data_IF_681370393349
#
_entry.id   IF_681370393349
#
_cell.length_a   1.000
_cell.length_b   1.000
_cell.length_c   1.000
_cell.angle_alpha   90.00
_cell.angle_beta   90.00
_cell.angle_gamma   90.00
#
_symmetry.space_group_name_H-M   'P 1'
#
loop_
_entity.id
_entity.type
_entity.pdbx_description
1 polymer ?
#
# COMPACT_ATOMS: atom_id res chain seq x y z
N UNK A 1 76.64 8.12 -19.15
CA UNK A 1 75.59 7.17 -18.54
C UNK A 1 75.09 7.88 -17.95
N UNK A 2 74.12 7.98 -18.42
CA UNK A 2 72.77 8.95 -17.60
C UNK A 2 72.23 7.90 -17.17
N UNK A 3 71.44 8.04 -16.03
CA UNK A 3 70.24 6.74 -15.52
C UNK A 3 69.05 7.32 -15.48
N UNK A 4 67.97 6.99 -16.38
CA UNK A 4 67.06 7.23 -16.40
C UNK A 4 66.19 6.77 -15.13
N UNK A 5 65.26 7.71 -13.91
CA UNK A 5 64.40 7.26 -13.04
C UNK A 5 62.87 7.07 -13.35
N UNK A 6 62.58 6.13 -14.11
CA UNK A 6 60.98 6.02 -14.58
C UNK A 6 59.96 6.13 -13.46
N UNK A 7 59.90 6.91 -12.52
CA UNK A 7 58.40 7.29 -11.94
C UNK A 7 57.01 6.76 -12.29
N UNK A 8 57.04 5.65 -11.93
CA UNK A 8 55.92 4.55 -11.90
C UNK A 8 54.43 6.26 -11.04
N UNK A 9 53.75 6.35 -11.54
CA UNK A 9 51.99 7.48 -11.70
C UNK A 9 51.49 5.90 -11.04
N UNK A 10 51.28 5.47 -9.97
CA UNK A 10 49.86 4.21 -9.43
C UNK A 10 48.75 5.49 -9.87
N UNK A 11 47.74 5.16 -10.52
CA UNK A 11 46.70 5.41 -10.39
C UNK A 11 46.10 5.00 -9.62
N UNK A 12 45.46 4.86 -8.69
CA UNK A 12 44.66 4.43 -7.52
C UNK A 12 42.60 4.54 -8.72
N UNK A 13 42.79 3.49 -8.89
CA UNK A 13 41.22 3.60 -9.47
C UNK A 13 40.37 3.42 -7.97
N UNK A 14 39.26 4.39 -7.48
CA UNK A 14 38.64 4.40 -6.32
C UNK A 14 37.70 2.90 -6.47
N UNK A 15 38.32 1.89 -6.43
CA UNK A 15 37.02 0.84 -5.88
C UNK A 15 35.94 1.15 -5.35
N UNK A 16 34.91 1.48 -6.50
CA UNK A 16 33.78 1.15 -5.98
C UNK A 16 33.33 0.80 -4.69
N UNK A 17 33.42 1.04 -3.51
CA UNK A 17 33.05 0.79 -2.43
C UNK A 17 31.37 0.27 -2.57
N UNK A 18 31.37 -1.18 -2.72
CA UNK A 18 30.05 -1.38 -2.55
C UNK A 18 29.06 -1.34 -0.92
N UNK A 19 28.00 -0.14 -0.90
CA UNK A 19 27.43 0.34 0.25
C UNK A 19 26.74 -1.06 1.00
N UNK A 20 27.09 -1.75 2.08
CA UNK A 20 26.35 -2.46 2.87
C UNK A 20 24.71 -1.99 3.01
N UNK A 21 24.02 -3.25 2.46
CA UNK A 21 22.52 -3.19 2.48
C UNK A 21 22.20 -2.80 3.68
N UNK A 22 20.98 -2.11 4.03
CA UNK A 22 20.54 -1.77 5.11
C UNK A 22 19.23 -2.14 5.41
N UNK A 23 18.34 -2.87 5.92
CA UNK A 23 16.92 -2.74 6.87
C UNK A 23 16.60 -2.19 7.39
N UNK A 24 15.15 -1.83 7.20
CA UNK A 24 14.35 -0.75 7.83
C UNK A 24 13.16 -0.90 8.77
N UNK A 25 12.31 -0.80 9.69
CA UNK A 25 10.72 -1.25 9.75
C UNK A 25 10.32 -0.33 8.71
N UNK A 26 10.65 1.24 8.52
CA UNK A 26 10.08 2.33 7.91
C UNK A 26 9.66 1.50 6.24
N UNK A 27 8.74 1.88 5.69
CA UNK A 27 8.54 1.60 4.21
C UNK A 27 8.10 2.56 3.73
N UNK A 28 8.51 3.50 2.18
CA UNK A 28 7.37 4.27 1.90
C UNK A 28 7.60 3.13 0.30
N UNK A 29 6.03 3.50 0.01
CA UNK A 29 5.86 2.57 -2.17
C UNK A 29 5.01 3.62 -2.49
N UNK A 30 4.88 3.87 -3.86
CA UNK A 30 4.07 4.34 -4.41
C UNK A 30 3.43 3.20 -5.55
N UNK A 31 2.05 3.09 -5.43
CA UNK A 31 1.14 1.84 -5.75
C UNK A 31 0.19 2.75 -6.99
N UNK A 32 1.07 1.56 -7.86
CA UNK A 32 -0.72 2.56 -9.03
C UNK A 32 -1.22 1.02 -9.51
N UNK A 33 -2.41 0.78 -9.59
CA UNK A 33 -3.20 -0.41 -10.14
C UNK A 33 -4.42 -0.16 -10.77
N UNK A 34 -4.47 -0.66 -11.77
CA UNK A 34 -5.24 -0.44 -12.98
C UNK A 34 -6.31 -1.89 -13.18
N UNK A 35 -7.76 -1.28 -13.17
CA UNK A 35 -8.91 -2.76 -14.14
C UNK A 35 -9.22 -2.04 -15.51
N UNK A 36 -8.42 -2.78 -16.13
CA UNK A 36 -8.84 -2.69 -17.53
C UNK A 36 -9.97 -3.24 -17.86
N UNK A 37 -10.93 -3.49 -17.36
CA UNK A 37 -12.52 -4.02 -17.47
C UNK A 37 -13.52 -2.62 -17.33
N UNK A 38 -13.14 -2.01 -16.55
CA UNK A 38 -13.78 -0.92 -15.93
C UNK A 38 -12.91 0.44 -16.81
N UNK A 39 -11.95 0.47 -16.98
CA UNK A 39 -11.24 2.13 -17.62
C UNK A 39 -10.83 2.73 -16.03
N UNK A 40 -10.45 2.18 -14.75
CA UNK A 40 -10.23 2.58 -13.80
C UNK A 40 -9.54 2.16 -12.97
N UNK A 41 -9.03 3.04 -11.76
CA UNK A 41 -7.41 2.81 -11.47
C UNK A 41 -7.26 3.81 -9.83
N UNK A 42 -6.35 2.90 -9.45
CA UNK A 42 -5.82 3.96 -8.20
C UNK A 42 -4.44 4.10 -7.86
N UNK A 43 -4.14 5.71 -7.89
CA UNK A 43 -3.04 5.39 -7.98
C UNK A 43 -2.26 6.25 -5.85
N UNK A 44 -1.65 5.87 -5.47
CA UNK A 44 -1.52 5.65 -4.26
C UNK A 44 0.03 5.94 -3.55
N UNK A 45 -0.05 6.29 -2.35
CA UNK A 45 1.38 6.87 -1.97
C UNK A 45 0.99 6.18 -0.41
N UNK A 46 1.85 5.23 -0.05
CA UNK A 46 2.08 4.47 1.53
C UNK A 46 3.19 4.86 1.87
N UNK A 47 2.94 5.49 3.35
CA UNK A 47 3.92 5.54 4.16
C UNK A 47 3.69 3.88 5.44
N UNK A 48 4.26 3.36 5.72
CA UNK A 48 4.21 2.03 6.50
C UNK A 48 5.23 1.52 7.55
N UNK A 49 5.07 1.28 8.88
CA UNK A 49 5.91 0.76 9.81
C UNK A 49 5.43 0.06 10.63
N UNK A 50 6.26 -0.98 11.11
CA UNK A 50 5.85 -2.15 11.69
C UNK A 50 6.65 -1.80 12.95
N UNK A 51 7.43 -0.87 13.38
CA UNK A 51 8.54 -0.54 14.61
C UNK A 51 7.13 0.72 15.09
N UNK A 52 7.14 0.42 16.65
CA UNK A 52 6.42 1.84 17.23
C UNK A 52 7.42 2.79 17.33
N UNK A 53 8.83 2.79 17.68
CA UNK A 53 9.58 3.71 17.47
C UNK A 53 10.00 4.51 16.41
N UNK A 54 9.44 4.30 15.21
CA UNK A 54 8.95 4.85 14.01
C UNK A 54 7.45 6.00 14.35
N UNK A 55 7.28 5.84 14.70
CA UNK A 55 5.52 6.40 15.71
C UNK A 55 6.01 7.47 16.08
N UNK A 56 5.47 8.38 16.83
CA UNK A 56 4.99 9.36 17.93
C UNK A 56 3.67 8.75 18.57
N UNK A 57 3.15 7.69 18.31
CA UNK A 57 2.06 7.08 18.94
C UNK A 57 2.45 6.55 20.20
N UNK A 58 1.58 7.02 21.19
CA UNK A 58 2.33 5.91 22.34
C UNK A 58 2.28 4.37 22.59
N UNK A 59 3.94 3.89 22.47
CA UNK A 59 3.76 2.60 23.34
C UNK A 59 2.62 2.16 24.15
N UNK A 60 2.29 2.79 24.95
CA UNK A 60 1.01 2.60 25.87
C UNK A 60 0.03 2.11 25.30
N UNK A 61 -0.70 3.27 24.27
CA UNK A 61 -2.00 3.08 23.69
C UNK A 61 -1.78 2.25 22.30
N UNK A 62 -0.85 1.58 21.94
CA UNK A 62 -0.23 1.00 20.76
C UNK A 62 -0.76 -0.51 21.29
N UNK A 63 0.06 -0.97 22.93
CA UNK A 63 -0.16 -1.65 23.55
C UNK A 63 -1.17 -2.21 24.44
N UNK A 64 -2.09 -1.25 24.77
CA UNK A 64 -3.38 -0.94 25.03
C UNK A 64 -4.31 -1.63 23.84
N UNK A 65 -4.10 -0.83 22.64
CA UNK A 65 -5.13 -2.01 21.62
C UNK A 65 -4.39 -2.92 21.04
N UNK A 66 -3.54 -3.24 21.26
CA UNK A 66 -2.95 -4.65 20.57
C UNK A 66 -3.09 -6.03 21.63
N UNK A 67 -3.30 -5.76 23.06
CA UNK A 67 -3.17 -6.71 23.67
C UNK A 67 -4.68 -7.06 24.15
N UNK A 68 -5.81 -5.55 24.25
CA UNK A 68 -7.34 -5.67 24.42
C UNK A 68 -7.71 -7.07 23.26
N UNK A 69 -8.48 -7.90 23.96
CA UNK A 69 -8.96 -9.09 23.54
C UNK A 69 -9.74 -9.44 22.12
N UNK A 70 -10.21 -8.27 21.62
CA UNK A 70 -11.28 -7.28 20.82
C UNK A 70 -10.98 -6.75 20.18
N UNK A 71 -10.04 -5.99 20.45
CA UNK A 71 -9.42 -4.67 19.30
C UNK A 71 -9.01 -5.77 18.28
N UNK A 72 -9.17 -5.12 17.29
CA UNK A 72 -8.82 -5.56 15.73
C UNK A 72 -8.12 -4.53 15.06
N UNK A 73 -8.41 -3.28 15.30
CA UNK A 73 -7.85 -2.62 14.23
C UNK A 73 -8.06 -0.89 14.53
N UNK A 74 -7.77 0.41 14.27
CA UNK A 74 -8.15 1.73 14.50
C UNK A 74 -7.96 2.18 12.85
N UNK A 75 -9.09 2.56 12.50
CA UNK A 75 -8.67 2.50 10.67
C UNK A 75 -9.87 4.65 10.60
N UNK A 76 -8.61 5.31 10.24
CA UNK A 76 -9.50 6.95 10.02
C UNK A 76 -9.39 6.90 8.34
N UNK A 77 -10.16 7.48 7.62
CA UNK A 77 -10.58 7.91 6.62
C UNK A 77 -11.34 9.18 6.16
N UNK A 78 -10.95 9.94 4.87
CA UNK A 78 -11.53 11.06 5.12
C UNK A 78 -12.52 10.60 3.34
N UNK A 79 -12.53 9.45 3.17
CA UNK A 79 -13.06 8.76 2.29
C UNK A 79 -14.85 9.22 1.82
N UNK A 80 -15.46 9.83 1.11
CA UNK A 80 -17.10 9.99 0.63
C UNK A 80 -17.94 8.68 1.19
N UNK A 81 -19.22 9.03 2.36
CA UNK A 81 -19.83 7.81 2.68
C UNK A 81 -18.74 6.31 3.51
N UNK A 82 -18.07 6.60 3.87
CA UNK A 82 -17.07 5.97 4.69
C UNK A 82 -17.93 4.36 5.54
N UNK A 83 -18.82 5.17 6.18
CA UNK A 83 -20.63 3.98 6.25
C UNK A 83 -21.58 4.80 6.10
N UNK A 84 -22.79 3.74 5.91
CA UNK A 84 -24.23 4.27 5.45
C UNK A 84 -24.68 5.99 6.57
N UNK A 85 -24.65 6.57 5.95
CA UNK A 85 -25.53 7.85 6.73
C UNK A 85 -24.68 8.65 7.47
N UNK A 86 -23.06 8.22 7.10
CA UNK A 86 -22.07 9.81 7.24
C UNK A 86 -21.76 10.56 5.71
N UNK A 87 -22.10 11.59 5.43
CA UNK A 87 -21.91 12.67 4.39
C UNK A 87 -21.51 13.68 5.25
N UNK A 88 -20.48 14.22 4.20
CA UNK A 88 -19.33 15.57 4.77
C UNK A 88 -18.46 15.62 5.76
N UNK A 89 -18.02 14.37 6.28
CA UNK A 89 -17.72 13.93 7.33
C UNK A 89 -16.63 13.24 7.07
N UNK A 90 -15.03 12.92 7.66
CA UNK A 90 -14.53 11.93 8.05
C UNK A 90 -14.80 11.17 9.15
N UNK A 91 -14.47 10.11 8.89
CA UNK A 91 -14.31 8.49 10.35
C UNK A 91 -13.37 8.49 11.04
N UNK A 92 -12.94 7.94 12.02
CA UNK A 92 -12.86 7.50 12.61
C UNK A 92 -13.93 6.17 12.56
N UNK A 93 -12.80 4.98 12.98
CA UNK A 93 -13.75 3.53 13.04
C UNK A 93 -12.52 2.70 13.86
N UNK A 94 -13.26 2.17 14.97
CA UNK A 94 -12.53 1.03 15.75
C UNK A 94 -13.07 -0.18 15.42
N UNK A 95 -12.42 -1.64 14.90
CA UNK A 95 -13.22 -2.76 14.89
C UNK A 95 -12.88 -3.23 15.77
N UNK A 96 -13.78 -4.22 16.21
CA UNK A 96 -13.90 -5.11 17.51
C UNK A 96 -14.23 -6.05 16.86
N UNK A 97 -13.95 -7.42 17.18
CA UNK A 97 -14.60 -8.67 17.73
C UNK A 97 -15.10 -9.11 17.97
N UNK A 98 -16.45 -9.98 17.70
CA UNK A 98 -17.72 -10.25 18.06
C UNK A 98 -17.34 -11.00 18.93
N UNK A 99 -17.93 -11.67 19.87
CA UNK A 99 -18.33 -12.42 21.20
C UNK A 99 -19.22 -13.70 21.28
N UNK A 100 -19.30 -14.93 21.09
CA UNK A 100 -20.15 -15.76 21.54
C UNK A 100 -21.19 -15.15 22.92
N UNK A 101 -21.11 -14.00 23.76
CA UNK A 101 -21.98 -14.21 25.04
C UNK A 101 -22.95 -13.58 24.66
N UNK A 102 -22.38 -12.01 23.50
CA UNK A 102 -23.37 -11.18 22.91
C UNK A 102 -24.35 -12.02 22.12
N UNK A 103 -25.44 -12.26 22.58
CA UNK A 103 -26.47 -13.11 22.16
C UNK A 103 -27.53 -12.26 21.04
N UNK A 104 -27.82 -10.95 21.02
CA UNK A 104 -28.75 -10.48 20.35
C UNK A 104 -28.02 -9.49 19.79
N UNK A 105 -28.41 -8.59 18.78
CA UNK A 105 -28.27 -7.03 18.20
C UNK A 105 -27.30 -5.96 18.95
N UNK A 106 -28.32 -5.88 20.05
CA UNK A 106 -28.03 -4.47 21.53
C UNK A 106 -27.20 -4.85 22.04
N UNK A 107 -27.31 -6.24 22.47
CA UNK A 107 -25.66 -6.82 23.39
C UNK A 107 -24.30 -6.61 22.55
N UNK A 108 -24.63 -7.00 21.20
CA UNK A 108 -23.32 -6.97 19.98
C UNK A 108 -23.08 -5.62 20.57
N UNK A 109 -23.94 -4.47 19.99
CA UNK A 109 -23.97 -2.80 19.66
C UNK A 109 -23.49 -2.27 20.80
N UNK A 110 -24.09 -2.47 22.06
CA UNK A 110 -23.50 -1.82 23.09
C UNK A 110 -21.97 -2.56 23.55
N UNK A 111 -21.96 -3.48 23.69
CA UNK A 111 -20.54 -3.92 23.50
C UNK A 111 -19.88 -3.93 23.20
N UNK A 112 -20.09 -3.71 21.68
CA UNK A 112 -18.83 -3.08 21.02
C UNK A 112 -18.47 -1.54 21.43
N UNK A 113 -19.38 -0.79 21.51
CA UNK A 113 -19.84 0.59 21.54
C UNK A 113 -18.80 0.75 23.01
N UNK A 114 -18.79 -0.15 24.55
CA UNK A 114 -17.97 0.32 25.40
C UNK A 114 -16.62 0.29 25.10
N UNK A 115 -16.46 -1.00 24.37
CA UNK A 115 -15.17 -1.03 23.70
C UNK A 115 -14.09 -0.06 23.16
N UNK A 116 -15.03 0.69 21.84
CA UNK A 116 -14.58 1.80 21.34
C UNK A 116 -14.48 2.99 21.89
N UNK A 117 -15.97 3.24 23.14
CA UNK A 117 -15.30 4.26 24.30
C UNK A 117 -14.64 4.26 25.32
N UNK A 118 -13.44 3.17 25.20
CA UNK A 118 -12.62 3.22 26.24
C UNK A 118 -11.53 4.41 25.70
N UNK A 119 -11.34 4.07 24.11
CA UNK A 119 -9.73 4.73 23.28
C UNK A 119 -10.23 5.46 22.61
N UNK A 120 -11.45 6.25 22.82
CA UNK A 120 -11.62 7.20 21.84
C UNK A 120 -11.01 8.71 21.83
N UNK A 121 -11.15 8.76 23.73
CA UNK A 121 -9.91 10.28 24.22
C UNK A 121 -8.84 10.27 23.68
N UNK A 122 -8.04 8.89 23.74
CA UNK A 122 -6.57 8.78 23.82
C UNK A 122 -6.74 8.85 22.16
N UNK A 123 -7.49 8.23 21.58
CA UNK A 123 -7.22 8.59 19.96
C UNK A 123 -7.17 9.91 19.62
N UNK A 124 -8.10 10.49 19.98
CA UNK A 124 -8.34 11.50 19.58
C UNK A 124 -7.08 12.81 20.23
N UNK A 125 -6.44 12.51 21.21
CA UNK A 125 -4.99 13.01 22.00
C UNK A 125 -4.35 12.82 21.05
N UNK A 126 -4.20 11.77 20.44
CA UNK A 126 -2.70 11.11 19.90
C UNK A 126 -2.41 11.29 18.51
N UNK A 127 -4.10 11.33 17.90
CA UNK A 127 -4.10 11.39 16.30
C UNK A 127 -4.04 13.11 16.30
N UNK A 128 -4.78 14.10 17.28
CA UNK A 128 -4.53 15.30 17.29
C UNK A 128 -6.13 15.41 16.32
N UNK A 129 -6.73 14.81 16.69
CA UNK A 129 -8.46 14.74 15.96
C UNK A 129 -9.85 14.89 17.13
N UNK A 130 -10.98 15.23 16.13
CA UNK A 130 -12.20 15.19 17.43
C UNK A 130 -13.24 14.27 17.21
N UNK A 131 -12.94 13.55 17.13
CA UNK A 131 -14.12 12.27 16.78
C UNK A 131 -15.00 12.57 17.81
N UNK A 132 -16.49 12.31 17.43
CA UNK A 132 -17.60 11.96 17.77
C UNK A 132 -17.99 10.61 17.78
N UNK A 133 -18.83 10.18 18.66
CA UNK A 133 -19.47 9.08 18.55
C UNK A 133 -20.76 8.98 17.32
N UNK A 134 -20.74 8.10 16.16
CA UNK A 134 -22.10 8.04 15.29
C UNK A 134 -22.90 7.02 15.37
N UNK A 135 -22.47 5.88 15.35
CA UNK A 135 -23.08 4.58 14.91
C UNK A 135 -21.86 3.11 15.22
N UNK A 136 -23.04 2.35 15.34
CA UNK A 136 -21.92 0.82 15.21
C UNK A 136 -22.53 0.30 14.24
N UNK A 137 -21.85 -0.65 13.51
CA UNK A 137 -21.99 -1.14 12.34
C UNK A 137 -21.74 -2.76 12.73
N UNK A 138 -22.19 -3.71 11.74
CA UNK A 138 -22.41 -5.23 12.62
C UNK A 138 -22.44 -5.67 11.41
N UNK A 139 -20.79 -6.20 10.76
CA UNK A 139 -21.18 -6.98 9.63
C UNK A 139 -21.26 -8.48 9.95
N UNK A 140 -22.79 -8.57 8.94
CA UNK A 140 -23.26 -10.22 9.03
C UNK A 140 -23.02 -10.95 7.99
N UNK A 141 -21.98 -10.88 7.21
CA UNK A 141 -21.66 -11.75 6.04
C UNK A 141 -20.65 -11.05 4.84
N UNK A 142 -19.81 -12.91 4.52
CA UNK A 142 -18.73 -12.31 3.08
C UNK A 142 -19.39 -11.38 2.15
N UNK A 143 -20.24 -11.03 1.91
CA UNK A 143 -20.68 -10.38 1.17
C UNK A 143 -20.45 -8.65 1.30
N UNK A 144 -20.87 -8.31 2.54
CA UNK A 144 -20.38 -7.11 2.72
C UNK A 144 -19.53 -6.36 2.68
N UNK A 145 -18.13 -7.54 3.02
CA UNK A 145 -17.08 -7.06 2.95
C UNK A 145 -16.58 -6.27 1.67
N UNK A 146 -17.93 -6.71 0.96
CA UNK A 146 -17.22 -6.64 -0.68
C UNK A 146 -17.58 -4.54 -0.32
N UNK A 147 -18.44 -4.31 0.25
CA UNK A 147 -19.88 -3.33 0.19
C UNK A 147 -19.29 -1.86 1.00
N UNK A 148 -18.59 -2.36 1.47
CA UNK A 148 -18.07 -1.21 2.52
C UNK A 148 -16.53 -0.54 1.64
N UNK A 149 -15.49 -1.21 0.92
CA UNK A 149 -14.79 0.06 0.03
C UNK A 149 -13.84 0.80 0.93
N UNK A 150 -13.89 0.02 2.29
CA UNK A 150 -12.47 0.99 3.12
C UNK A 150 -11.42 -0.29 2.62
N UNK A 151 -10.33 0.53 2.55
CA UNK A 151 -8.80 0.34 1.89
C UNK A 151 -8.49 -0.95 3.21
N UNK A 152 -8.80 -2.15 3.67
CA UNK A 152 -7.95 -3.29 4.50
C UNK A 152 -9.03 -4.36 4.82
N UNK A 153 -9.49 -5.02 3.76
CA UNK A 153 -10.24 -5.93 3.50
C UNK A 153 -9.86 -7.56 4.82
N UNK A 154 -8.70 -7.49 5.49
CA UNK A 154 -8.13 -8.43 6.05
C UNK A 154 -9.53 -8.55 8.15
N UNK A 155 -9.77 -6.79 8.07
CA UNK A 155 -10.33 -6.62 9.22
C UNK A 155 -11.75 -7.03 9.36
N UNK A 156 -12.21 -7.68 8.52
CA UNK A 156 -13.88 -7.56 8.79
C UNK A 156 -14.69 -8.62 9.29
N UNK A 157 -13.99 -10.20 9.16
CA UNK A 157 -14.84 -10.88 9.70
C UNK A 157 -15.33 -11.39 10.75
N UNK A 158 -16.61 -11.61 11.24
CA UNK A 158 -17.04 -11.58 12.37
C UNK A 158 -16.79 -10.21 13.08
N UNK A 159 -17.01 -9.31 12.95
CA UNK A 159 -16.60 -7.57 13.40
C UNK A 159 -17.54 -6.97 13.80
N UNK A 160 -17.09 -5.90 14.50
CA UNK A 160 -18.78 -4.63 14.43
C UNK A 160 -17.42 -3.44 14.53
N UNK A 161 -17.74 -2.64 13.65
CA UNK A 161 -17.18 -1.31 13.56
C UNK A 161 -18.09 -0.18 14.50
N UNK A 162 -17.07 0.24 15.43
CA UNK A 162 -17.91 1.65 16.46
C UNK A 162 -17.18 2.92 15.28
N UNK A 163 -18.20 3.53 15.09
CA UNK A 163 -18.05 4.72 14.15
C UNK A 163 -18.08 5.64 14.75
N UNK A 164 -17.07 6.77 14.59
CA UNK A 164 -16.85 8.59 15.07
C UNK A 164 -16.84 9.09 13.94
N UNK A 165 -17.45 10.06 13.91
CA UNK A 165 -17.27 11.20 12.81
C UNK A 165 -16.55 12.28 13.35
N UNK A 166 -15.72 12.93 12.03
CA UNK A 166 -14.77 13.87 12.52
C UNK A 166 -15.76 15.70 11.38
N UNK A 167 -15.25 16.15 11.95
CA UNK A 167 -15.74 17.44 10.88
C UNK A 167 -14.77 17.17 9.37
N UNK A 168 -15.49 17.19 8.17
CA UNK A 168 -14.57 17.04 7.43
C UNK A 168 -13.86 18.46 6.89
N UNK A 169 -12.36 18.31 6.36
CA UNK A 169 -11.53 18.78 5.89
C UNK A 169 -10.64 18.46 4.83
N UNK A 170 -10.26 19.12 3.63
CA UNK A 170 -9.41 18.95 2.48
C UNK A 170 -8.35 17.61 2.71
N UNK A 171 -8.17 16.49 1.93
CA UNK A 171 -7.00 15.41 1.99
C UNK A 171 -5.98 16.11 2.32
N UNK A 172 -5.27 16.70 1.49
CA UNK A 172 -4.01 17.39 2.24
C UNK A 172 -4.03 17.61 3.10
N UNK A 173 -5.08 18.49 3.89
CA UNK A 173 -4.82 19.14 5.51
C UNK A 173 -4.72 17.90 6.24
N UNK A 174 -5.59 16.75 6.37
CA UNK A 174 -5.52 15.54 6.98
C UNK A 174 -4.10 15.03 6.64
N UNK A 175 -3.87 14.69 5.31
CA UNK A 175 -2.02 14.16 4.92
C UNK A 175 -1.52 15.20 5.75
N UNK A 176 -1.24 16.14 6.07
CA UNK A 176 -0.08 16.89 6.50
C UNK A 176 -0.24 16.83 7.75
N UNK A 177 -0.99 16.64 8.77
CA UNK A 177 -1.61 16.57 9.90
C UNK A 177 -1.16 15.37 10.29
N UNK A 178 -1.81 14.14 9.83
CA UNK A 178 -1.51 13.03 10.11
C UNK A 178 0.02 12.11 10.07
N UNK A 179 0.76 12.58 8.79
CA UNK A 179 2.30 12.93 8.49
C UNK A 179 2.93 13.47 9.46
N UNK A 180 2.82 14.65 10.50
CA UNK A 180 3.34 15.33 10.97
C UNK A 180 3.10 15.03 12.72
N UNK A 181 1.87 14.26 12.79
CA UNK A 181 1.54 13.89 13.91
C UNK A 181 1.93 12.48 14.74
N UNK A 182 1.92 11.39 13.64
CA UNK A 182 2.13 10.21 13.42
C UNK A 182 3.31 9.99 13.45
N UNK A 183 4.29 10.66 12.71
CA UNK A 183 5.51 10.51 12.46
C UNK A 183 6.41 11.20 12.75
N UNK A 184 8.28 11.12 12.87
CA UNK A 184 8.98 11.73 13.75
C UNK A 184 9.21 12.56 12.50
N UNK A 185 9.98 13.65 12.92
CA UNK A 185 10.44 15.07 11.85
C UNK A 185 11.18 14.35 10.68
N UNK A 186 12.25 13.63 10.92
CA UNK A 186 12.59 12.91 9.92
C UNK A 186 12.32 11.74 8.79
N UNK A 187 11.26 11.62 9.17
CA UNK A 187 10.11 10.88 8.01
C UNK A 187 8.99 12.07 7.63
N UNK A 188 8.63 12.77 8.65
CA UNK A 188 7.33 13.71 8.13
C UNK A 188 8.09 14.28 7.34
N UNK A 189 8.88 15.20 7.21
CA UNK A 189 9.74 16.26 6.95
C UNK A 189 10.87 15.53 5.16
N UNK A 190 10.89 14.28 4.85
CA UNK A 190 11.64 13.66 4.18
C UNK A 190 11.41 13.35 2.98
N UNK A 191 10.53 14.34 2.55
CA UNK A 191 10.49 15.14 1.08
C UNK A 191 10.34 13.69 0.57
N UNK A 192 10.33 13.55 -0.87
CA UNK A 192 10.14 12.24 -1.93
C UNK A 192 9.04 11.55 -2.06
N UNK A 193 8.87 10.88 -1.49
CA UNK A 193 7.32 9.90 -1.23
C UNK A 193 6.53 11.48 -0.50
N UNK A 194 6.69 11.49 0.52
CA UNK A 194 6.02 12.74 1.37
C UNK A 194 5.60 13.85 0.75
N UNK A 195 6.67 13.79 -0.23
CA UNK A 195 5.71 15.61 -1.24
C UNK A 195 5.20 14.84 -2.43
N UNK A 196 5.27 13.53 -2.98
CA UNK A 196 4.30 13.01 -3.85
C UNK A 196 2.81 12.68 -3.01
N UNK A 197 3.32 12.24 -1.61
CA UNK A 197 1.57 12.01 -1.26
C UNK A 197 0.68 13.17 -1.00
N UNK A 198 1.59 14.51 -0.78
CA UNK A 198 0.98 15.40 -0.64
C UNK A 198 0.69 16.29 -2.10
N UNK A 199 1.19 16.12 -3.35
CA UNK A 199 0.47 16.43 -4.66
C UNK A 199 -0.37 15.62 -4.58
N UNK A 200 -0.31 14.52 -4.37
CA UNK A 200 -1.59 13.15 -4.47
C UNK A 200 -2.71 13.99 -3.59
N UNK A 201 -2.68 14.30 -2.50
CA UNK A 201 -3.68 14.43 -1.63
C UNK A 201 -4.54 16.02 -2.18
N UNK A 202 -4.00 16.56 -3.24
CA UNK A 202 -4.33 18.24 -3.47
C UNK A 202 -5.30 18.03 -4.83
N UNK A 203 -5.95 16.68 -5.08
CA UNK A 203 -6.71 16.20 -5.97
C UNK A 203 -7.79 16.02 -4.96
N UNK A 204 -9.58 16.81 -5.47
CA UNK A 204 -10.59 16.64 -4.94
C UNK A 204 -11.02 15.22 -4.60
N UNK A 205 -10.76 14.26 -5.30
CA UNK A 205 -11.36 12.73 -5.46
C UNK A 205 -10.19 12.08 -4.35
N UNK A 206 -9.01 12.80 -4.42
CA UNK A 206 -8.01 11.85 -3.34
C UNK A 206 -8.88 11.84 -1.78
N UNK A 207 -8.31 10.40 -1.30
CA UNK A 207 -8.82 10.33 0.04
C UNK A 207 -7.84 10.07 0.92
N UNK A 208 -7.57 9.88 1.96
CA UNK A 208 -6.22 9.45 3.25
C UNK A 208 -7.15 8.34 3.86
N UNK A 209 -6.77 7.46 4.01
CA UNK A 209 -6.55 6.29 4.91
C UNK A 209 -5.56 6.52 5.81
N UNK A 210 -5.80 6.51 6.84
CA UNK A 210 -4.68 5.61 7.90
C UNK A 210 -5.48 4.48 8.70
N UNK A 211 -4.24 3.36 9.23
CA UNK A 211 -4.07 1.93 9.92
C UNK A 211 -3.60 2.24 10.91
N UNK A 212 -3.91 1.04 12.29
CA UNK A 212 -3.51 0.83 12.94
C UNK A 212 -3.87 -0.66 13.34
N UNK A 213 -3.28 -1.73 12.38
CA UNK A 213 -3.66 -3.01 12.38
C UNK A 213 -2.80 -3.59 13.50
N UNK A 214 -3.86 -4.62 14.65
CA UNK A 214 -3.53 -5.05 15.83
C UNK A 214 -3.14 -6.84 15.78
N UNK A 215 -2.57 -7.11 14.42
CA UNK A 215 -2.40 -8.50 14.39
C UNK A 215 -1.70 -9.29 15.13
N UNK A 216 -1.17 -10.62 14.62
CA UNK A 216 -0.59 -11.55 15.79
C UNK A 216 0.75 -11.10 15.51
N UNK A 217 1.38 -10.46 14.39
CA UNK A 217 2.44 -10.18 14.08
C UNK A 217 3.37 -8.74 14.76
N UNK A 218 2.16 -7.69 15.62
CA UNK A 218 2.65 -6.91 16.30
C UNK A 218 1.91 -5.68 15.28
N UNK A 219 1.64 -4.70 16.17
CA UNK A 219 1.25 -3.44 15.80
C UNK A 219 1.39 -3.12 14.11
N UNK A 220 0.62 -2.70 12.77
CA UNK A 220 1.32 -2.19 11.66
C UNK A 220 0.28 -0.67 11.71
N UNK A 221 1.35 -0.05 11.41
CA UNK A 221 0.41 1.70 11.29
C UNK A 221 1.30 1.92 9.59
N UNK A 222 0.19 2.78 9.36
CA UNK A 222 0.16 2.69 7.86
C UNK A 222 -0.72 4.22 7.77
N UNK A 223 0.09 5.40 6.91
CA UNK A 223 -0.78 6.31 6.18
C UNK A 223 -0.77 6.36 5.06
N UNK A 224 -1.84 6.59 3.98
CA UNK A 224 -2.12 6.64 2.67
C UNK A 224 -2.87 7.19 2.22
N UNK A 225 -2.39 8.00 1.14
CA UNK A 225 -3.31 8.75 -0.03
C UNK A 225 -3.69 7.92 -1.25
N UNK A 226 -4.95 8.25 -1.39
CA UNK A 226 -5.07 7.54 -2.45
C UNK A 226 -5.84 8.39 -3.47
N UNK A 227 -5.15 8.42 -5.22
CA UNK A 227 -6.53 9.39 -6.09
C UNK A 227 -7.11 8.13 -6.49
N UNK A 228 -8.51 8.05 -6.60
CA UNK A 228 -8.54 7.08 -8.23
C UNK A 228 -8.25 7.52 -9.27
N UNK A 229 -8.73 7.29 -10.12
CA UNK A 229 -8.27 7.48 -11.89
C UNK A 229 -9.63 7.04 -13.11
N UNK A 230 -9.78 7.10 -13.62
CA UNK A 230 -10.15 6.46 -14.85
C UNK A 230 -9.72 6.83 -16.12
N UNK A 231 -9.01 5.92 -16.86
CA UNK A 231 -8.09 5.86 -17.52
C UNK A 231 -8.02 4.57 -18.36
N UNK A 232 -8.27 4.65 -19.61
CA UNK A 232 -8.40 2.94 -20.63
C UNK A 232 -6.82 2.41 -20.80
N UNK A 233 -6.13 0.99 -20.09
CA UNK A 233 -5.35 0.67 -20.25
C UNK A 233 -4.47 0.98 -21.96
N UNK A 234 -3.44 1.34 -22.33
CA UNK A 234 -3.27 1.35 -23.61
C UNK A 234 -2.07 0.59 -23.75
N UNK A 235 -0.95 0.25 -24.76
CA UNK A 235 -0.06 -0.42 -24.66
C UNK A 235 1.19 -0.17 -24.17
N UNK A 236 0.74 0.75 -22.94
CA UNK A 236 2.09 0.91 -21.51
C UNK A 236 1.54 1.22 -20.31
N UNK A 237 1.93 1.05 -19.66
CA UNK A 237 1.83 1.69 -17.88
C UNK A 237 2.85 2.62 -17.48
N UNK A 238 2.55 4.01 -17.07
CA UNK A 238 4.00 4.63 -16.50
C UNK A 238 3.16 5.01 -14.89
N UNK A 239 3.47 4.45 -13.99
CA UNK A 239 3.42 5.11 -12.48
C UNK A 239 3.54 6.15 -12.17
N UNK A 240 4.81 7.09 -12.84
CA UNK A 240 4.43 8.33 -12.24
C UNK A 240 3.71 9.14 -13.35
N UNK A 241 3.07 8.69 -14.04
CA UNK A 241 2.28 9.67 -14.97
C UNK A 241 0.92 9.51 -14.14
N UNK A 242 0.32 8.62 -13.69
CA UNK A 242 -1.09 8.44 -12.49
C UNK A 242 -0.75 8.99 -11.40
N UNK A 243 0.28 9.19 -10.92
CA UNK A 243 0.48 9.59 -9.80
C UNK A 243 0.67 11.64 -9.52
N UNK A 244 0.72 11.86 -11.02
CA UNK A 244 0.49 13.60 -11.40
C UNK A 244 2.13 14.09 -11.29
N UNK A 245 3.87 13.19 -11.25
CA UNK A 245 4.85 14.04 -10.91
C UNK A 245 5.76 12.99 -11.67
N UNK A 246 6.66 14.30 -12.46
CA UNK A 246 7.40 14.19 -13.07
C UNK A 246 8.54 13.42 -12.96
N UNK A 247 8.93 13.11 -11.47
CA UNK A 247 9.75 12.15 -10.42
C UNK A 247 9.82 11.69 -8.71
N UNK A 248 10.09 10.77 -9.25
CA UNK A 248 10.25 10.21 -7.82
C UNK A 248 11.58 10.27 -7.07
N UNK A 249 11.82 10.28 -5.77
CA UNK A 249 12.97 10.48 -5.33
C UNK A 249 13.16 9.89 -3.52
N UNK A 250 14.01 8.83 -3.17
CA UNK A 250 13.77 8.79 -2.20
C UNK A 250 14.02 9.19 -1.13
N UNK A 251 13.47 9.18 0.06
CA UNK A 251 12.66 9.93 1.18
C UNK A 251 14.45 10.62 1.94
N UNK A 252 14.94 11.69 2.64
CA UNK A 252 16.00 12.01 2.72
C UNK A 252 16.15 11.14 4.18
N UNK A 253 15.16 10.22 4.87
CA UNK A 253 14.89 9.60 5.93
C UNK A 253 16.11 8.49 5.51
N UNK A 254 16.37 7.92 4.28
CA UNK A 254 17.10 6.93 4.60
C UNK A 254 18.71 7.63 4.00
N UNK A 255 19.06 8.98 4.02
CA UNK A 255 20.30 9.59 3.10
C UNK A 255 21.57 9.04 4.28
N UNK A 256 21.38 8.12 5.28
CA UNK A 256 22.68 7.18 6.38
C UNK A 256 22.71 6.39 5.61
N UNK A 257 22.35 5.78 4.20
CA UNK A 257 22.49 4.36 4.33
C UNK A 257 22.34 4.02 2.69
N UNK A 258 22.29 2.43 2.25
CA UNK A 258 21.48 2.23 1.23
C UNK A 258 20.39 0.95 1.66
N UNK A 259 18.89 1.68 1.80
CA UNK A 259 17.64 1.02 1.49
C UNK A 259 17.06 0.71 0.28
N UNK A 260 17.49 -0.14 -0.40
CA UNK A 260 17.03 -0.58 -1.54
C UNK A 260 15.33 -1.50 -1.72
N UNK A 261 14.88 -1.84 -0.72
CA UNK A 261 13.88 -2.20 -0.47
C UNK A 261 12.89 -1.45 0.82
N UNK A 262 13.11 -0.43 0.98
CA UNK A 262 11.85 0.65 1.63
C UNK A 262 11.99 1.83 0.53
N UNK A 263 12.09 2.02 -0.58
CA UNK A 263 11.22 2.68 -1.30
C UNK A 263 11.05 2.20 -2.84
N UNK A 264 9.63 1.82 -3.03
CA UNK A 264 9.48 1.19 -3.78
C UNK A 264 8.23 1.74 -4.87
N UNK A 265 8.27 1.11 -5.93
CA UNK A 265 6.99 1.74 -6.93
C UNK A 265 6.55 0.37 -7.20
N UNK A 266 5.40 0.18 -7.42
CA UNK A 266 4.75 -1.04 -7.27
C UNK A 266 3.67 -0.70 -8.48
N UNK A 267 3.30 -1.76 -9.77
CA UNK A 267 2.12 -1.61 -10.40
C UNK A 267 1.49 -2.94 -10.34
N UNK A 268 -0.04 -2.70 -10.21
CA UNK A 268 -0.76 -4.01 -10.67
C UNK A 268 -1.82 -3.66 -11.79
N UNK A 269 -2.10 -4.73 -12.27
CA UNK A 269 -3.08 -4.37 -13.84
C UNK A 269 -3.69 -5.51 -13.83
N UNK A 270 -5.50 -5.22 -13.88
CA UNK A 270 -6.11 -6.71 -13.55
C UNK A 270 -7.02 -6.70 -15.10
N UNK A 271 -7.53 -7.42 -15.84
CA UNK A 271 -7.76 -7.42 -17.27
C UNK A 271 -8.68 -9.02 -17.53
N UNK A 272 -9.57 -9.21 -17.59
CA UNK A 272 -10.47 -10.32 -19.27
C UNK A 272 -9.22 -10.47 -19.91
N UNK A 273 -8.87 -9.22 -20.47
CA UNK A 273 -7.46 -9.94 -22.02
C UNK A 273 -6.49 -10.44 -20.91
N UNK A 274 -5.82 -11.30 -21.64
CA UNK A 274 -4.37 -11.78 -21.04
C UNK A 274 -3.40 -11.34 -21.91
N UNK A 275 -2.81 -10.21 -20.95
CA UNK A 275 -1.48 -9.31 -21.12
C UNK A 275 -0.30 -10.15 -20.84
N UNK A 276 0.97 -10.00 -22.26
CA UNK A 276 2.41 -10.36 -21.28
C UNK A 276 3.41 -8.65 -21.93
N UNK A 277 3.96 -8.85 -20.85
CA UNK A 277 5.23 -7.40 -20.44
C UNK A 277 6.19 -7.81 -21.81
N UNK A 278 6.05 -6.89 -23.02
CA UNK A 278 6.79 -7.09 -24.21
C UNK A 278 8.12 -6.49 -23.97
N UNK A 279 8.42 -5.16 -23.20
CA UNK A 279 9.43 -4.55 -22.76
C UNK A 279 9.00 -3.69 -21.56
N UNK A 280 10.26 -3.23 -20.84
CA UNK A 280 10.48 -2.14 -20.13
C UNK A 280 11.67 -1.12 -20.32
N UNK A 281 11.42 0.26 -20.06
CA UNK A 281 12.51 1.45 -20.26
C UNK A 281 13.48 0.88 -19.54
N UNK A 282 13.31 0.52 -18.35
CA UNK A 282 14.37 0.35 -17.51
C UNK A 282 14.92 -1.42 -17.40
N UNK A 283 15.86 -1.81 -17.35
CA UNK A 283 16.65 -3.32 -16.83
C UNK A 283 15.01 -3.73 -16.11
N UNK A 284 14.83 -5.23 -16.51
CA UNK A 284 14.16 -6.57 -15.90
C UNK A 284 15.25 -7.00 -14.87
N UNK A 285 15.17 -6.82 -13.65
CA UNK A 285 16.40 -7.46 -12.76
C UNK A 285 15.69 -8.93 -12.54
N UNK A 286 17.07 -9.58 -13.36
CA UNK A 286 17.11 -11.32 -12.71
C UNK A 286 17.05 -11.89 -11.35
N UNK A 287 16.47 -12.51 -11.61
CA UNK A 287 16.77 -14.03 -10.10
C UNK A 287 15.53 -15.01 -9.83
N UNK A 288 15.76 -15.36 -8.84
CA UNK A 288 15.12 -16.93 -8.42
C UNK A 288 13.18 -16.41 -8.20
N UNK A 289 12.51 -17.66 -8.69
CA UNK A 289 10.70 -16.87 -7.86
C UNK A 289 10.58 -15.50 -8.05
N UNK A 290 10.74 -14.84 -9.33
CA UNK A 290 10.55 -13.44 -9.51
C UNK A 290 11.34 -12.35 -9.13
N UNK A 291 11.63 -12.68 -7.74
CA UNK A 291 12.98 -11.68 -6.72
C UNK A 291 14.16 -11.67 -7.27
N UNK A 292 14.30 -9.97 -7.39
CA UNK A 292 15.96 -10.06 -8.10
C UNK A 292 16.97 -10.73 -7.41
N UNK A 293 17.89 -11.24 -7.82
CA UNK A 293 19.52 -11.25 -6.98
C UNK A 293 20.26 -10.21 -6.55
N UNK A 294 20.24 -9.18 -7.29
CA UNK A 294 20.67 -7.88 -6.78
C UNK A 294 19.48 -6.57 -6.55
N UNK A 295 19.50 -6.42 -5.52
CA UNK A 295 18.46 -5.16 -4.80
C UNK A 295 19.02 -4.25 -5.18
N UNK A 296 20.31 -3.61 -5.25
CA UNK A 296 21.26 -2.52 -5.22
C UNK A 296 20.88 -1.86 -6.73
N UNK A 297 20.36 -2.87 -7.69
CA UNK A 297 20.66 -2.24 -9.22
C UNK A 297 18.52 -1.55 -9.04
N UNK A 298 18.83 -0.85 -10.22
CA UNK A 298 17.42 -0.26 -10.56
C UNK A 298 16.62 -0.57 -11.53
N UNK A 299 16.10 -1.13 -11.31
CA UNK A 299 14.86 -1.96 -12.45
C UNK A 299 13.19 -2.53 -12.10
N UNK A 300 12.80 -3.13 -12.46
CA UNK A 300 11.91 -4.04 -12.87
C UNK A 300 12.08 -5.39 -12.32
N UNK A 301 11.12 -5.92 -11.38
CA UNK A 301 10.87 -7.54 -10.84
C UNK A 301 9.66 -7.81 -11.03
N UNK A 302 9.21 -8.56 -10.92
CA UNK A 302 7.79 -9.15 -11.90
C UNK A 302 7.05 -10.38 -11.00
N UNK A 303 6.43 -10.17 -10.07
CA UNK A 303 5.93 -11.67 -9.25
C UNK A 303 4.96 -12.59 -10.08
N UNK A 304 4.29 -11.25 -11.18
CA UNK A 304 3.45 -12.54 -12.29
C UNK A 304 3.55 -11.40 -13.33
N UNK A 305 3.92 -12.24 -14.95
CA UNK A 305 4.62 -10.84 -15.93
C UNK A 305 3.46 -11.76 -17.24
N UNK A 306 2.69 -12.40 -17.11
CA UNK A 306 1.69 -12.72 -18.02
C UNK A 306 0.28 -12.92 -17.64
N UNK A 307 -0.68 -12.76 -18.34
CA UNK A 307 -1.98 -13.68 -17.71
C UNK A 307 -3.00 -12.11 -17.25
N UNK A 308 -3.80 -12.26 -16.95
CA UNK A 308 -5.09 -11.68 -16.93
C UNK A 308 -4.72 -10.80 -15.16
N UNK A 309 -3.85 -11.09 -14.61
CA UNK A 309 -3.11 -10.32 -13.69
C UNK A 309 -1.65 -10.24 -13.99
N UNK A 310 -0.92 -9.04 -13.97
CA UNK A 310 0.51 -8.68 -13.68
C UNK A 310 0.27 -7.63 -12.57
N UNK A 311 1.38 -8.37 -12.11
CA UNK A 311 2.11 -7.28 -10.78
C UNK A 311 3.84 -7.43 -11.08
N UNK A 312 4.46 -6.08 -10.92
CA UNK A 312 5.53 -5.82 -10.67
C UNK A 312 5.83 -4.58 -10.04
N UNK A 313 7.17 -4.86 -9.40
CA UNK A 313 7.39 -3.59 -8.15
C UNK A 313 9.12 -3.55 -9.15
N UNK A 314 9.09 -2.12 -9.29
CA UNK A 314 10.39 -0.85 -9.65
C UNK A 314 11.46 -0.72 -8.59
N UNK A 315 12.44 -1.53 -8.09
CA UNK A 315 13.49 -0.95 -7.39
C UNK A 315 14.32 0.25 -7.81
N UNK A 316 14.43 1.41 -7.16
CA UNK A 316 14.76 2.39 -7.34
C UNK A 316 16.82 2.40 -7.36
N UNK A 317 17.26 1.01 -6.78
CA UNK A 317 18.34 0.94 -6.88
C UNK A 317 19.43 2.11 -6.23
N UNK A 318 20.93 1.95 -6.03
CA UNK A 318 21.07 2.95 -5.58
C UNK A 318 21.46 4.45 -6.45
N UNK A 319 20.69 4.83 -7.22
CA UNK A 319 20.27 5.83 -8.04
C UNK A 319 19.05 6.80 -7.36
N UNK A 320 18.52 6.10 -5.86
CA UNK A 320 17.63 6.95 -4.87
C UNK A 320 16.62 7.52 -5.74
N UNK A 321 16.09 7.52 -6.94
CA UNK A 321 15.17 8.35 -7.85
C UNK A 321 14.80 7.75 -9.12
N UNK A 322 13.68 7.92 -9.81
CA UNK A 322 12.79 7.38 -10.95
C UNK A 322 12.40 8.64 -11.93
N UNK A 323 12.36 9.25 -13.35
CA UNK A 323 11.13 9.59 -13.65
C UNK A 323 10.71 9.06 -14.69
N UNK A 324 9.44 9.82 -14.74
CA UNK A 324 8.70 9.41 -16.08
C UNK A 324 9.10 8.95 -16.92
N UNK A 325 8.52 8.17 -17.63
CA UNK A 325 9.53 7.23 -19.15
C UNK A 325 10.35 6.41 -18.44
N UNK A 326 11.12 6.46 -17.26
CA UNK A 326 12.28 5.19 -16.66
C UNK A 326 11.08 3.86 -16.04
N UNK A 327 10.15 4.42 -15.60
CA UNK A 327 9.12 3.31 -14.67
C UNK A 327 8.20 2.18 -16.15
N UNK A 328 8.07 2.91 -17.46
CA UNK A 328 7.27 2.53 -18.11
C UNK A 328 7.30 0.73 -18.73
N UNK A 329 6.41 -0.15 -18.22
CA UNK A 329 5.86 -1.13 -18.75
C UNK A 329 4.98 -1.08 -20.41
N UNK A 330 5.60 -1.49 -21.34
CA UNK A 330 5.35 -1.36 -22.47
C UNK A 330 4.74 -3.58 -22.07
N UNK A 331 2.83 -3.13 -22.83
CA UNK A 331 1.91 -4.38 -22.41
C UNK A 331 2.22 -4.96 -24.29
N UNK A 332 1.59 -6.25 -24.63
CA UNK A 332 1.53 -6.82 -25.53
C UNK A 332 0.04 -8.15 -25.10
N UNK A 333 -0.81 -8.00 -26.26
CA UNK A 333 -1.69 -9.18 -26.13
C UNK A 333 -1.01 -10.69 -26.92
N UNK A 334 -0.90 -11.59 -26.01
CA UNK A 334 -0.34 -12.58 -27.17
C UNK A 334 -0.96 -12.67 -28.26
N UNK A 335 -0.15 -13.31 -29.30
CA UNK A 335 -0.85 -13.28 -30.75
C UNK A 335 0.12 -15.10 -30.65
N UNK A 336 -1.18 -15.78 -30.93
CA UNK A 336 -0.86 -17.01 -31.92
C UNK A 336 0.60 -17.32 -32.85
N UNK A 337 1.37 -16.61 -32.79
CA UNK A 337 2.27 -16.60 -33.70
C UNK A 337 3.84 -16.05 -33.28
N UNK A 338 3.51 -15.90 -31.39
CA UNK A 338 4.68 -15.19 -30.17
C UNK A 338 5.50 -16.59 -30.17
N UNK A 339 6.37 -17.16 -30.97
CA UNK A 339 7.46 -18.27 -30.37
C UNK A 339 7.77 -17.74 -28.83
N UNK A 340 7.51 -18.88 -28.32
CA UNK A 340 8.05 -18.59 -26.68
C UNK A 340 9.31 -19.26 -26.76
N UNK A 341 9.78 -18.10 -26.68
CA UNK A 341 11.09 -18.46 -26.66
C UNK A 341 11.10 -18.62 -24.22
N UNK A 342 10.36 -19.76 -24.19
CA UNK A 342 10.39 -20.25 -22.73
C UNK A 342 12.13 -20.89 -22.09
N UNK A 343 12.31 -20.13 -21.75
CA UNK A 343 12.96 -21.52 -20.70
C UNK A 343 12.67 -21.94 -20.10
N UNK A 344 12.74 -23.53 -20.07
CA UNK A 344 11.55 -24.49 -19.80
C UNK A 344 12.10 -24.72 -18.57
N UNK A 345 10.99 -24.98 -17.46
CA UNK A 345 11.26 -25.38 -16.27
C UNK A 345 10.22 -26.20 -16.44
N UNK A 346 10.11 -27.76 -15.81
CA UNK A 346 9.07 -28.66 -16.09
C UNK A 346 8.40 -28.58 -15.30
N UNK A 347 6.76 -28.40 -15.43
CA UNK A 347 6.17 -28.67 -15.17
C UNK A 347 5.45 -30.05 -14.71
N UNK A 348 5.28 -31.06 -13.82
CA UNK A 348 4.58 -32.52 -14.31
C UNK A 348 2.62 -32.28 -14.13
N UNK A 349 2.17 -32.57 -14.95
CA UNK A 349 0.51 -32.21 -14.91
C UNK A 349 0.17 -33.67 -14.02
N UNK A 350 -0.01 -33.57 -12.75
CA UNK A 350 -0.59 -34.83 -11.96
C UNK A 350 -0.73 -34.42 -10.75
N UNK A 351 -1.19 -33.41 -10.30
CA UNK A 351 -2.16 -33.71 -9.07
C UNK A 351 -3.73 -32.49 -8.72
N UNK A 352 -4.52 -33.24 -9.26
CA UNK A 352 -5.58 -32.12 -8.62
C UNK A 352 -5.89 -32.60 -7.04
N UNK A 353 -5.51 -31.72 -6.38
CA UNK A 353 -5.45 -32.20 -4.78
C UNK A 353 -6.14 -30.52 -4.02
N UNK A 354 -7.40 -30.22 -4.36
CA UNK A 354 -8.03 -30.32 -2.70
C UNK A 354 -7.41 -28.85 -1.83
N UNK A 355 -6.93 -27.65 -2.21
CA UNK A 355 -6.62 -26.94 -0.57
C UNK A 355 -7.88 -26.38 -0.17
N UNK A 356 -8.13 -27.50 1.16
CA UNK A 356 -8.56 -26.84 2.02
C UNK A 356 -7.41 -26.47 3.28
N UNK A 357 -7.18 -25.66 4.17
CA UNK A 357 -6.46 -25.08 5.36
C UNK A 357 -4.96 -24.92 5.63
N UNK A 358 -3.97 -24.36 4.86
CA UNK A 358 -3.15 -23.94 5.93
C UNK A 358 -1.98 -22.90 5.79
N UNK A 359 -2.98 -21.39 5.97
CA UNK A 359 -1.99 -20.14 5.68
C UNK A 359 -1.19 -19.95 6.94
N UNK A 360 -0.10 -20.84 7.40
CA UNK A 360 0.64 -20.08 8.69
C UNK A 360 1.98 -19.71 7.96
N UNK A 361 1.91 -18.37 7.97
CA UNK A 361 3.19 -17.57 7.69
C UNK A 361 3.91 -16.88 6.89
N UNK A 362 3.46 -15.87 6.13
CA UNK A 362 4.49 -14.86 5.66
C UNK A 362 3.57 -13.53 5.74
N UNK A 363 4.60 -12.89 6.78
CA UNK A 363 3.97 -11.27 7.25
C UNK A 363 4.16 -10.13 6.25
N UNK A 364 4.64 -10.47 4.86
CA UNK A 364 4.53 -9.75 3.85
C UNK A 364 3.47 -9.78 2.83
N UNK A 365 2.44 -10.46 2.71
CA UNK A 365 1.79 -11.03 1.43
C UNK A 365 -0.01 -10.03 1.57
N UNK A 366 -0.09 -9.37 2.87
CA UNK A 366 -1.13 -8.55 3.55
C UNK A 366 -1.37 -7.40 2.93
N UNK A 367 -0.35 -6.74 2.04
CA UNK A 367 -0.24 -5.52 1.67
C UNK A 367 -0.90 -5.54 0.23
N UNK A 368 -0.85 -7.11 -0.84
CA UNK A 368 -1.15 -6.90 -2.29
C UNK A 368 -3.01 -6.96 -1.99
N UNK A 369 -3.81 -7.23 -1.64
CA UNK A 369 -4.76 -7.82 -1.68
C UNK A 369 -5.90 -6.59 -1.92
N UNK A 370 -5.43 -5.25 -0.87
CA UNK A 370 -6.38 -4.00 -0.54
C UNK A 370 -6.81 -3.27 -1.43
N UNK A 371 -6.17 -3.29 -2.71
CA UNK A 371 -6.40 -2.65 -3.84
C UNK A 371 -7.64 -2.92 -4.34
N UNK A 372 -8.47 -4.20 -4.70
CA UNK A 372 -9.56 -4.72 -5.40
C UNK A 372 -10.48 -4.24 -5.52
N UNK A 373 -11.30 -4.00 -4.40
CA UNK A 373 -12.79 -3.57 -4.52
C UNK A 373 -13.31 -2.04 -4.22
N UNK A 374 -12.48 -1.20 -4.28
CA UNK A 374 -12.54 0.34 -4.02
C UNK A 374 -13.47 0.70 -5.48
N UNK A 375 -12.61 0.37 -6.96
CA UNK A 375 -12.74 0.92 -7.65
C UNK A 375 -14.42 0.12 -8.56
N UNK A 376 -14.42 -1.40 -8.26
CA UNK A 376 -15.96 -2.06 -9.02
C UNK A 376 -16.96 -1.60 -8.21
N UNK A 377 -17.17 -1.14 -7.09
CA UNK A 377 -18.53 -0.36 -6.25
C UNK A 377 -18.73 0.81 -7.50
N UNK A 378 -18.33 1.90 -7.88
CA UNK A 378 -18.67 2.79 -7.98
C UNK A 378 -18.93 2.16 -10.07
N UNK A 379 -18.28 1.71 -10.34
CA UNK A 379 -18.65 1.43 -11.77
C UNK A 379 -20.12 0.36 -11.53
N UNK A 380 -20.26 -0.33 -10.42
CA UNK A 380 -21.27 -0.98 -10.60
C UNK A 380 -22.26 0.09 -9.79
N UNK A 381 -22.45 0.88 -9.12
CA UNK A 381 -23.40 1.95 -8.88
C UNK A 381 -23.45 3.09 -9.59
N UNK A 382 -23.03 3.26 -10.93
CA UNK A 382 -23.38 3.91 -11.78
C UNK A 382 -23.94 3.81 -13.24
N UNK A 383 -23.89 1.57 -13.14
CA UNK A 383 -24.65 1.18 -13.60
C UNK A 383 -26.02 1.35 -13.62
N UNK A 384 -26.35 0.92 -12.59
CA UNK A 384 -27.51 0.38 -11.17
C UNK A 384 -28.63 2.02 -11.09
N UNK A 385 -28.37 3.50 -11.56
CA UNK A 385 -29.05 4.41 -12.24
C UNK A 385 -29.14 4.64 -13.56
N UNK A 386 -29.64 3.24 -14.39
CA UNK A 386 -29.98 3.75 -15.31
C UNK A 386 -31.81 3.07 -15.50
N UNK A 387 -32.49 3.25 -15.04
CA UNK A 387 -33.65 3.47 -15.42
C UNK A 387 -34.63 4.73 -14.80
#
# INVERSE_FOLDING_TARGET
MMILSIFLLSVIIPLAAAQDVNITSYIESAEVVMYDDTDVGTATIVHMTSNVDDTRISDALEWDLWDHPRVLGVIFTNADTCVPGVVDEACLIVNVARISKETDIIMVQDGARAVGDQFITRLNDELGISANFHSIFVHFNDEQHIALNVPGGAMMYNTVSVVYTIPHDATVSFYVEFMNTIFPQGIAEGRGFVDAGRILATHEDSFLLFVMDMGDMGPLTQVRVTKPYTDALTDYIDPLEHLGIDALYRSSYFDDGLYPLSSLIRVAISSDTSFIIHNTTSAILAGADGRPDDITKRGWFFDVNTGTLIRGTFLLGESGSASVGQTRINLAVPSATMDATTPETPFNDDTVMDMQDDITTDSLVVVTIVVIAGVAATAFYMKGYRR
#
